data_IF_080253689425
#
_entry.id   IF_080253689425
#
_cell.length_a   1.000
_cell.length_b   1.000
_cell.length_c   1.000
_cell.angle_alpha   90.00
_cell.angle_beta   90.00
_cell.angle_gamma   90.00
#
_symmetry.space_group_name_H-M   'P 1'
#
loop_
_entity.id
_entity.type
_entity.pdbx_description
1 polymer ?
#
# COMPACT_ATOMS: atom_id res chain seq x y z
N UNK A 1 6.19 -6.14 12.22
CA UNK A 1 6.90 -5.99 10.99
C UNK A 1 5.85 -5.50 9.75
N UNK A 2 5.59 -4.46 8.96
CA UNK A 2 4.19 -3.82 8.54
C UNK A 2 5.31 -2.69 7.19
N UNK A 3 4.59 -3.47 5.84
CA UNK A 3 5.08 -2.71 4.41
C UNK A 3 4.36 -1.35 4.30
N UNK A 4 4.83 -0.29 4.29
CA UNK A 4 3.94 0.86 3.63
C UNK A 4 3.83 1.08 2.13
N UNK A 5 3.38 1.78 1.06
CA UNK A 5 3.61 1.59 -0.35
C UNK A 5 2.99 2.70 -0.38
N UNK A 6 3.38 3.82 -1.30
CA UNK A 6 2.72 5.14 -1.92
C UNK A 6 2.26 4.31 -3.47
N UNK A 7 1.22 4.00 -3.70
CA UNK A 7 0.57 3.15 -4.30
C UNK A 7 0.03 3.65 -5.70
N UNK A 8 0.41 5.34 -5.83
CA UNK A 8 -0.04 6.61 -6.73
C UNK A 8 1.37 6.18 -8.02
N UNK A 9 2.92 6.26 -6.94
CA UNK A 9 4.19 5.83 -7.77
C UNK A 9 4.34 4.99 -7.81
N UNK A 10 3.52 3.76 -7.42
CA UNK A 10 3.89 2.15 -7.68
C UNK A 10 3.18 2.01 -8.83
N UNK A 11 3.99 0.90 -10.46
CA UNK A 11 3.55 0.58 -11.33
C UNK A 11 2.96 -1.01 -10.50
N UNK A 12 1.75 -1.40 -11.73
CA UNK A 12 1.16 -2.43 -11.78
C UNK A 12 1.77 -3.49 -11.05
N UNK A 13 3.06 -3.57 -11.62
CA UNK A 13 3.68 -4.96 -11.23
C UNK A 13 4.38 -4.95 -10.37
N UNK A 14 5.19 -3.71 -10.10
CA UNK A 14 5.32 -3.55 -8.40
C UNK A 14 4.81 -3.93 -7.23
N UNK A 15 3.54 -3.20 -7.43
CA UNK A 15 1.81 -3.94 -6.58
C UNK A 15 2.10 -5.28 -6.67
N UNK A 16 1.95 -5.95 -7.67
CA UNK A 16 1.72 -7.36 -7.79
C UNK A 16 2.51 -8.24 -6.99
N UNK A 17 4.06 -7.64 -7.09
CA UNK A 17 4.85 -8.37 -6.10
C UNK A 17 4.53 -8.02 -4.87
N UNK A 18 4.64 -7.03 -4.23
CA UNK A 18 4.38 -6.59 -3.27
C UNK A 18 3.43 -7.90 -2.77
N UNK A 19 1.84 -7.79 -3.08
CA UNK A 19 1.01 -8.45 -2.76
C UNK A 19 1.50 -10.17 -3.15
N UNK A 20 2.39 -10.85 -3.76
CA UNK A 20 2.38 -12.17 -3.64
C UNK A 20 3.44 -12.64 -2.26
N UNK A 21 4.37 -11.30 -2.26
CA UNK A 21 5.35 -11.00 -1.22
C UNK A 21 5.14 -11.37 0.06
N UNK A 22 3.61 -10.44 0.34
CA UNK A 22 2.75 -9.94 1.71
C UNK A 22 1.97 -11.40 2.33
N UNK A 23 1.59 -11.99 1.42
CA UNK A 23 1.22 -13.16 1.01
C UNK A 23 1.79 -14.23 1.61
N UNK A 24 2.78 -14.31 0.80
CA UNK A 24 4.16 -15.77 1.07
C UNK A 24 4.24 -15.79 2.77
N UNK A 25 5.29 -14.14 3.00
CA UNK A 25 5.62 -13.83 4.13
C UNK A 25 4.80 -14.07 5.30
N UNK A 26 3.33 -13.76 5.03
CA UNK A 26 2.17 -13.71 6.12
C UNK A 26 3.01 -12.14 6.97
N UNK A 27 3.20 -10.80 6.03
CA UNK A 27 3.31 -9.65 6.43
C UNK A 27 2.54 -8.56 5.75
N UNK A 28 1.63 -7.81 7.13
CA UNK A 28 0.84 -6.91 6.30
C UNK A 28 1.03 -5.77 5.64
N UNK A 29 0.72 -5.50 4.49
CA UNK A 29 1.14 -4.53 3.26
C UNK A 29 0.17 -3.90 3.40
N UNK A 30 0.21 -2.33 3.56
CA UNK A 30 -0.80 -1.46 3.08
C UNK A 30 -0.57 -0.57 1.69
N UNK A 31 -1.44 -0.22 1.41
CA UNK A 31 -1.18 0.69 -0.59
C UNK A 31 -1.89 1.60 -0.06
N UNK A 32 -1.64 3.21 -0.16
CA UNK A 32 -1.97 4.26 0.35
C UNK A 32 -1.72 4.85 -0.58
N UNK A 33 -3.26 5.66 -1.47
CA UNK A 33 -3.80 6.15 -3.05
C UNK A 33 -4.25 6.94 -3.07
N UNK A 34 -4.39 8.39 -3.87
CA UNK A 34 -5.68 9.05 -3.67
C UNK A 34 -7.00 8.96 -4.05
N UNK A 35 -6.53 7.25 -5.02
CA UNK A 35 -7.98 6.49 -5.26
C UNK A 35 -8.07 4.98 -5.03
N UNK A 36 -9.52 5.04 -5.32
CA UNK A 36 -9.56 3.40 -4.62
C UNK A 36 -8.76 2.45 -5.14
N UNK A 37 -7.95 1.35 -5.17
CA UNK A 37 -6.87 0.34 -5.04
C UNK A 37 -7.91 -0.98 -5.00
N UNK A 38 -7.49 -1.56 -6.66
CA UNK A 38 -8.03 -3.44 -6.63
C UNK A 38 -7.32 -4.10 -5.79
N UNK A 39 -7.32 -4.59 -4.56
CA UNK A 39 -6.42 -5.27 -3.82
C UNK A 39 -7.00 -7.20 -3.85
N UNK A 40 -6.06 -7.79 -4.30
CA UNK A 40 -6.54 -9.09 -3.49
C UNK A 40 -6.99 -9.49 -2.54
N UNK A 41 -8.34 -10.42 -2.75
CA UNK A 41 -8.60 -11.06 -1.55
C UNK A 41 -7.52 -12.22 -0.70
N UNK A 42 -6.83 -11.19 0.22
CA UNK A 42 -6.20 -11.24 1.07
C UNK A 42 -5.64 -10.53 2.47
N UNK A 43 -6.08 -11.73 3.87
CA UNK A 43 -6.15 -10.95 4.81
C UNK A 43 -4.63 -10.06 5.40
N UNK A 44 -3.31 -10.00 4.44
CA UNK A 44 -1.94 -9.43 4.81
C UNK A 44 -2.29 -8.25 3.44
N UNK A 45 -2.84 -8.11 3.14
CA UNK A 45 -3.17 -6.83 2.09
C UNK A 45 -4.22 -5.91 2.22
N UNK A 46 -4.51 -4.39 2.77
CA UNK A 46 -5.45 -3.57 2.74
C UNK A 46 -4.67 -2.61 1.69
N UNK A 47 -5.91 -1.74 2.02
CA UNK A 47 -5.66 -0.21 0.97
C UNK A 47 -6.18 1.01 1.39
N UNK A 48 -5.92 2.00 1.80
CA UNK A 48 -6.01 2.91 2.19
C UNK A 48 -6.25 4.52 1.26
N UNK A 49 -7.43 5.20 0.69
CA UNK A 49 -7.87 6.09 0.34
C UNK A 49 -7.52 7.55 1.36
N UNK A 50 -6.42 8.43 0.00
CA UNK A 50 -6.17 9.14 1.03
C UNK A 50 -6.65 10.57 0.02
N UNK A 51 -6.95 11.89 0.54
CA UNK A 51 -6.83 12.85 -0.32
C UNK A 51 -5.87 13.07 -1.35
N UNK A 52 -6.42 13.43 -2.77
CA UNK A 52 -5.23 13.88 -3.83
C UNK A 52 -4.46 14.99 -3.19
N UNK A 53 -3.45 15.20 -3.85
CA UNK A 53 -2.40 15.99 -3.63
C UNK A 53 -0.80 15.57 -3.65
N UNK A 54 0.06 16.83 -4.07
CA UNK A 54 1.37 15.71 -3.95
C UNK A 54 1.79 15.61 -2.43
N UNK A 55 2.19 14.49 -2.34
CA UNK A 55 2.82 14.09 -1.27
C UNK A 55 2.02 13.15 -0.02
N UNK A 56 0.82 13.23 -0.02
CA UNK A 56 0.13 13.11 0.66
C UNK A 56 -0.19 11.92 1.20
N UNK A 57 0.07 10.94 0.00
CA UNK A 57 0.54 9.44 0.46
C UNK A 57 1.45 9.26 1.45
N UNK A 58 2.72 9.95 1.12
CA UNK A 58 3.98 9.93 1.66
C UNK A 58 3.96 10.60 3.13
N UNK A 59 3.04 11.66 3.21
CA UNK A 59 2.82 12.04 4.91
C UNK A 59 2.20 11.13 5.73
N UNK A 60 0.88 10.66 4.79
CA UNK A 60 0.24 9.81 5.84
C UNK A 60 0.89 8.53 6.14
N UNK A 61 1.77 8.20 5.23
CA UNK A 61 2.72 7.00 5.59
C UNK A 61 3.93 7.47 7.43
N UNK A 62 4.61 8.58 6.62
CA UNK A 62 5.41 9.47 8.08
C UNK A 62 4.71 9.29 8.79
N UNK A 63 3.36 9.82 9.02
CA UNK A 63 2.77 9.86 10.46
C UNK A 63 2.67 8.36 10.76
N UNK A 64 2.39 7.25 10.59
CA UNK A 64 2.20 5.92 10.91
C UNK A 64 2.57 4.92 11.31
N UNK A 65 4.35 5.56 10.23
CA UNK A 65 5.39 4.22 10.94
C UNK A 65 6.08 4.68 12.15
N UNK A 66 5.92 3.31 12.47
CA UNK A 66 6.36 3.77 14.06
C UNK A 66 7.81 2.28 14.28
#
# INVERSE_FOLDING_TARGET
MKIWIDADACPRDVKDVVFKAAARRQVEAVMVANRPLATPKNRFVSSIVVSQGADVADDWIAERVA
#
